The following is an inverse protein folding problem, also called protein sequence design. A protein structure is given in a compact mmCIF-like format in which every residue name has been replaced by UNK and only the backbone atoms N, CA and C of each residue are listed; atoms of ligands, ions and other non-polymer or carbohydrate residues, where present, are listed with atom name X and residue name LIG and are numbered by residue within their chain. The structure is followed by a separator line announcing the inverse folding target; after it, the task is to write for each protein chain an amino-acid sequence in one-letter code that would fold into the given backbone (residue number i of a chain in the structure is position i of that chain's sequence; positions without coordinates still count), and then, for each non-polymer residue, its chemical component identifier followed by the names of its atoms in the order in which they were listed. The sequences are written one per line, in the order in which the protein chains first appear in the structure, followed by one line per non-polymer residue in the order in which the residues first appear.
data_IF_317911751076
#
_entry.id   IF_317911751076
#
_cell.length_a   1.000
_cell.length_b   1.000
_cell.length_c   1.000
_cell.angle_alpha   90.00
_cell.angle_beta   90.00
_cell.angle_gamma   90.00
#
_symmetry.space_group_name_H-M   'P 1'
#
loop_
_entity.id
_entity.type
_entity.pdbx_description
1 polymer ?
#
# COMPACT_ATOMS: atom_id res chain seq x y z
N UNK A 1 -8.61 5.71 -22.05
CA UNK A 1 -7.57 6.93 -22.10
C UNK A 1 -6.12 6.45 -21.91
N UNK A 2 -5.31 6.74 -22.77
CA UNK A 2 -3.94 5.96 -23.42
C UNK A 2 -2.75 6.68 -22.27
N UNK A 3 -3.28 7.48 -21.57
CA UNK A 3 -2.36 8.33 -20.62
C UNK A 3 -2.44 8.25 -18.86
N UNK A 4 -3.27 7.24 -18.58
CA UNK A 4 -3.31 6.80 -17.33
C UNK A 4 -2.85 5.88 -16.83
N UNK A 5 -1.78 5.58 -15.71
CA UNK A 5 -0.95 4.90 -15.31
C UNK A 5 -1.19 4.69 -13.94
N UNK A 6 -0.60 3.52 -13.77
CA UNK A 6 -0.13 3.13 -11.77
C UNK A 6 1.02 3.68 -11.86
N UNK A 7 1.12 4.31 -10.60
CA UNK A 7 2.32 4.56 -9.72
C UNK A 7 3.30 2.93 -9.64
N UNK A 8 2.92 2.56 -9.02
CA UNK A 8 3.50 1.19 -8.67
C UNK A 8 3.92 0.36 -10.77
N UNK A 9 3.52 0.72 -11.43
CA UNK A 9 3.73 -0.02 -12.52
C UNK A 9 5.32 1.05 -13.31
N UNK A 10 4.66 2.30 -13.61
CA UNK A 10 5.68 3.24 -13.76
C UNK A 10 6.85 2.80 -13.05
N UNK A 11 7.38 2.67 -11.86
CA UNK A 11 8.14 2.68 -11.14
C UNK A 11 9.23 1.11 -11.50
N UNK A 12 8.40 0.05 -11.49
CA UNK A 12 9.15 -0.62 -12.38
C UNK A 12 10.33 -0.45 -13.59
N UNK A 13 9.55 0.20 -14.37
CA UNK A 13 10.42 0.44 -16.28
C UNK A 13 9.66 1.97 -16.53
N UNK A 14 10.37 2.99 -15.84
CA UNK A 14 9.82 4.29 -16.19
C UNK A 14 10.35 4.98 -17.30
N UNK A 15 10.93 4.17 -18.26
CA UNK A 15 11.75 4.50 -19.55
C UNK A 15 10.54 4.04 -20.56
N UNK A 16 9.47 2.48 -20.20
CA UNK A 16 8.88 2.74 -21.10
C UNK A 16 7.56 3.93 -21.46
N UNK A 17 7.27 4.95 -20.77
CA UNK A 17 6.16 5.58 -20.21
C UNK A 17 6.54 7.06 -20.71
N UNK A 18 5.76 7.68 -21.84
CA UNK A 18 5.94 8.60 -22.49
C UNK A 18 4.75 9.72 -22.23
N UNK A 19 5.30 10.28 -20.79
CA UNK A 19 4.03 11.25 -20.22
C UNK A 19 4.22 12.52 -20.18
N UNK A 20 4.51 12.82 -20.89
CA UNK A 20 4.90 14.03 -21.54
C UNK A 20 5.12 15.27 -20.54
N UNK A 21 4.66 16.39 -20.52
CA UNK A 21 5.55 17.49 -19.88
C UNK A 21 4.79 18.17 -18.54
N UNK A 22 3.52 17.57 -18.42
CA UNK A 22 2.82 17.82 -17.24
C UNK A 22 2.08 16.74 -16.85
N UNK A 23 2.51 16.57 -15.64
CA UNK A 23 2.09 15.28 -15.02
C UNK A 23 0.44 15.72 -13.74
N UNK A 24 0.29 15.00 -13.44
CA UNK A 24 -0.95 15.17 -12.33
C UNK A 24 -0.85 13.31 -11.36
N UNK A 25 -0.32 13.55 -10.34
CA UNK A 25 -0.27 12.00 -9.73
C UNK A 25 -1.42 11.76 -8.56
N UNK A 26 -2.02 11.23 -8.19
CA UNK A 26 -3.45 10.94 -7.74
C UNK A 26 -2.61 10.32 -6.08
N UNK A 27 -3.04 11.02 -5.08
CA UNK A 27 -2.61 10.23 -3.65
C UNK A 27 -1.27 10.87 -3.07
N UNK A 28 -0.53 11.02 -1.92
CA UNK A 28 0.29 11.60 -1.12
C UNK A 28 1.47 10.60 -0.33
N UNK A 29 0.95 9.10 -0.46
CA UNK A 29 1.81 8.03 0.04
C UNK A 29 3.53 7.79 -0.16
N UNK A 30 4.20 7.20 -0.43
CA UNK A 30 5.61 6.85 -0.18
C UNK A 30 5.97 6.87 -1.85
N UNK A 31 4.71 5.53 -2.36
CA UNK A 31 5.05 5.42 -4.02
C UNK A 31 4.42 6.39 -4.65
N UNK A 32 3.51 7.45 -4.55
CA UNK A 32 3.72 8.40 -4.78
C UNK A 32 4.70 10.17 -5.34
N UNK A 33 5.05 10.08 -3.86
CA UNK A 33 6.57 10.58 -3.84
C UNK A 33 7.89 9.94 -4.47
N UNK A 34 7.81 8.67 -4.46
CA UNK A 34 9.21 7.71 -5.23
C UNK A 34 8.89 8.19 -6.73
N UNK A 35 7.47 8.46 -7.16
CA UNK A 35 7.15 8.33 -8.45
C UNK A 35 7.34 9.66 -9.21
N UNK A 36 6.67 10.77 -8.50
CA UNK A 36 7.06 12.04 -8.41
C UNK A 36 8.31 12.45 -8.73
N UNK A 37 9.50 12.25 -8.11
CA UNK A 37 10.90 11.74 -7.75
C UNK A 37 11.06 11.50 -9.17
N UNK A 38 11.12 10.56 -9.37
CA UNK A 38 11.55 9.87 -10.87
C UNK A 38 11.53 10.32 -12.02
N UNK A 39 10.07 11.24 -12.14
CA UNK A 39 9.60 11.92 -12.97
C UNK A 39 10.37 13.00 -13.31
N UNK A 40 10.33 14.10 -12.22
CA UNK A 40 11.20 15.13 -12.36
C UNK A 40 12.65 14.82 -12.95
N UNK A 41 13.12 13.84 -11.59
CA UNK A 41 14.46 13.05 -12.25
C UNK A 41 14.67 12.62 -13.66
N UNK A 42 13.79 12.06 -14.62
CA UNK A 42 13.75 11.66 -15.94
C UNK A 42 13.25 13.13 -16.82
N UNK A 43 13.46 14.24 -16.34
CA UNK A 43 13.07 15.83 -17.14
C UNK A 43 11.38 16.14 -17.52
N UNK A 44 10.63 15.67 -16.68
CA UNK A 44 9.70 15.96 -16.39
C UNK A 44 9.20 17.31 -15.90
N UNK A 45 8.76 18.22 -16.38
CA UNK A 45 9.26 19.64 -16.13
C UNK A 45 7.87 19.86 -14.58
N UNK A 46 6.89 19.49 -15.00
CA UNK A 46 5.51 20.26 -14.11
C UNK A 46 5.15 18.86 -13.25
N UNK A 47 5.15 18.46 -12.18
CA UNK A 47 4.66 17.17 -11.27
C UNK A 47 3.89 17.53 -10.43
N UNK A 48 2.77 17.52 -9.69
CA UNK A 48 1.32 17.90 -9.07
C UNK A 48 1.24 16.79 -8.44
N UNK A 49 1.49 16.21 -6.97
CA UNK A 49 0.12 15.24 -6.24
C UNK A 49 -0.90 16.07 -5.28
N UNK A 50 -1.60 14.91 -5.91
CA UNK A 50 -2.67 15.69 -5.10
C UNK A 50 -2.88 15.14 -4.27
N UNK A 51 -3.23 15.55 -2.67
CA UNK A 51 -3.86 14.80 -1.32
C UNK A 51 -5.38 15.52 -1.31
N UNK A 52 -6.13 14.68 -0.86
CA UNK A 52 -7.29 14.83 -0.26
C UNK A 52 -7.57 15.41 1.28
N UNK A 53 -6.57 15.76 1.46
CA UNK A 53 -5.95 15.94 2.98
C UNK A 53 -5.26 17.38 3.31
N UNK A 54 -5.19 17.79 4.14
CA UNK A 54 -3.52 18.40 4.40
C UNK A 54 -2.62 17.91 4.93
N UNK A 55 -1.36 18.61 5.08
CA UNK A 55 -0.15 18.07 4.97
C UNK A 55 -0.02 16.84 6.21
N UNK A 56 -1.05 16.92 7.53
CA UNK A 56 -1.25 15.64 8.61
C UNK A 56 -1.69 14.46 7.87
N UNK A 57 -1.87 14.71 6.87
CA UNK A 57 -2.83 13.04 5.90
C UNK A 57 -1.97 12.62 5.08
N UNK A 58 -0.70 13.56 5.00
CA UNK A 58 0.43 12.91 4.54
C UNK A 58 0.86 11.84 4.80
N UNK A 59 0.87 10.51 4.19
CA UNK A 59 1.53 9.18 4.61
C UNK A 59 2.98 8.71 4.43
N UNK A 60 3.76 9.56 3.92
CA UNK A 60 5.17 9.32 3.01
C UNK A 60 6.14 9.90 4.19
N UNK A 61 7.14 9.24 3.95
CA UNK A 61 8.22 9.55 4.64
C UNK A 61 8.48 11.00 4.53
N UNK A 62 8.53 11.70 5.49
CA UNK A 62 8.43 13.43 5.89
C UNK A 62 10.29 13.76 4.89
N UNK A 63 10.92 12.78 5.37
CA UNK A 63 12.40 13.48 4.06
C UNK A 63 12.28 13.47 3.08
N UNK A 64 11.99 12.30 2.87
CA UNK A 64 11.47 11.83 1.26
C UNK A 64 10.31 12.87 0.06
N UNK A 65 9.54 12.98 1.18
CA UNK A 65 8.37 14.43 0.68
C UNK A 65 9.19 15.53 0.71
N UNK A 66 9.88 16.15 1.61
CA UNK A 66 10.36 17.37 1.50
C UNK A 66 11.65 17.66 0.25
N UNK A 67 12.33 16.38 0.25
CA UNK A 67 12.93 16.43 -1.04
C UNK A 67 12.34 16.21 -2.24
N UNK A 68 10.90 15.51 -2.02
CA UNK A 68 10.35 15.71 -3.56
C UNK A 68 9.82 17.37 -3.89
N UNK A 69 9.63 18.21 -2.91
CA UNK A 69 9.20 19.53 -2.62
C UNK A 69 10.51 20.30 -3.57
N UNK A 70 11.77 20.10 -2.78
CA UNK A 70 13.08 20.91 -3.24
C UNK A 70 13.71 20.00 -4.41
N UNK A 71 13.04 19.51 -4.96
CA UNK A 71 13.40 18.90 -6.52
C UNK A 71 11.89 19.50 -7.69
N UNK A 72 10.98 20.37 -6.85
CA UNK A 72 9.94 20.91 -7.68
C UNK A 72 9.02 20.52 -8.14
N UNK A 73 8.25 19.54 -7.05
CA UNK A 73 7.29 18.30 -7.17
C UNK A 73 6.61 19.51 -5.98
N UNK A 74 5.33 19.72 -7.18
CA UNK A 74 4.34 21.31 -6.46
C UNK A 74 3.04 19.73 -5.73
N UNK A 75 2.35 20.16 -4.90
CA UNK A 75 1.50 19.91 -3.98
C UNK A 75 -0.10 20.50 -3.60
N UNK A 76 -0.92 19.91 -4.16
CA UNK A 76 -2.10 20.55 -4.34
C UNK A 76 -2.81 19.73 -2.71
N UNK A 77 -2.90 20.85 -1.82
CA UNK A 77 -3.49 19.68 -0.96
C UNK A 77 -5.14 20.04 -0.87
N UNK A 78 -6.40 19.27 -0.10
CA UNK A 78 -7.60 19.61 0.22
C UNK A 78 -7.75 19.55 -1.16
N UNK A 79 -8.11 18.43 -2.10
CA UNK A 79 -8.52 17.79 -3.61
C UNK A 79 -8.88 16.97 -3.68
N UNK A 80 -10.13 16.41 -4.12
CA UNK A 80 -11.04 15.05 -4.37
C UNK A 80 -11.16 15.31 -5.51
N UNK A 81 -9.66 13.88 -6.55
CA UNK A 81 -10.05 13.87 -7.79
C UNK A 81 -11.33 13.19 -8.20
N UNK A 82 -12.47 14.22 -8.87
CA UNK A 82 -13.49 13.92 -9.57
C UNK A 82 -13.68 12.94 -11.09
N UNK A 83 -13.11 13.18 -12.22
CA UNK A 83 -12.88 12.63 -13.07
C UNK A 83 -11.88 13.17 -14.19
N UNK A 84 -11.16 12.03 -14.60
CA UNK A 84 -10.53 11.90 -15.53
C UNK A 84 -10.90 12.27 -17.07
N UNK A 85 -10.10 13.29 -17.84
CA UNK A 85 -10.25 13.95 -19.01
C UNK A 85 -8.88 13.70 -19.78
N UNK A 86 -9.36 13.78 -21.22
CA UNK A 86 -8.29 13.63 -22.00
C UNK A 86 -7.35 14.97 -21.61
N UNK A 87 -7.57 15.75 -21.39
CA UNK A 87 -6.73 16.96 -21.18
C UNK A 87 -6.50 16.99 -19.65
N UNK A 88 -6.45 16.52 -18.94
CA UNK A 88 -5.82 16.36 -17.49
C UNK A 88 -7.23 16.26 -16.28
N UNK A 89 -7.08 16.32 -15.15
CA UNK A 89 -7.61 15.89 -13.84
C UNK A 89 -8.90 16.89 -13.64
N UNK A 90 -10.54 16.68 -13.25
CA UNK A 90 -10.88 17.44 -12.53
C UNK A 90 -11.09 16.91 -11.24
N UNK A 91 -11.01 18.25 -10.51
CA UNK A 91 -10.11 18.30 -8.84
C UNK A 91 -11.49 19.01 -7.94
N UNK A 92 -12.10 18.87 -7.08
CA UNK A 92 -12.67 19.63 -6.77
C UNK A 92 -12.39 19.75 -4.73
N UNK A 93 -12.79 20.71 -4.20
CA UNK A 93 -12.00 21.15 -2.91
C UNK A 93 -12.68 20.09 -2.12
N UNK A 94 -11.53 19.26 -1.31
CA UNK A 94 -12.63 18.17 -0.58
C UNK A 94 -12.77 18.95 0.64
N UNK A 95 -13.88 18.67 1.58
CA UNK A 95 -14.72 19.08 2.95
C UNK A 95 -14.11 17.59 3.93
N UNK A 96 -13.23 18.09 5.00
CA UNK A 96 -13.19 17.34 5.76
C UNK A 96 -14.68 17.05 7.21
N UNK A 97 -15.39 16.10 7.11
CA UNK A 97 -16.17 16.25 8.34
C UNK A 97 -15.88 15.04 9.28
N UNK A 98 -16.54 15.22 10.41
CA UNK A 98 -16.72 14.26 11.46
C UNK A 98 -17.99 13.62 11.63
N UNK A 99 -18.37 12.14 11.37
CA UNK A 99 -20.02 11.87 12.04
C UNK A 99 -19.90 11.80 13.41
N UNK A 100 -20.96 11.39 13.78
CA UNK A 100 -21.60 11.39 15.24
C UNK A 100 -20.88 10.59 16.09
N UNK A 101 -19.99 9.49 15.72
CA UNK A 101 -19.15 8.41 16.13
C UNK A 101 -17.64 9.34 16.31
N UNK A 102 -17.01 10.51 15.86
CA UNK A 102 -16.37 10.69 15.72
C UNK A 102 -15.19 10.45 14.21
N UNK A 103 -15.48 9.44 13.72
CA UNK A 103 -15.10 8.78 12.07
C UNK A 103 -15.08 10.16 10.99
N UNK A 104 -13.64 10.19 10.40
CA UNK A 104 -13.48 10.77 9.30
C UNK A 104 -14.73 10.93 8.08
N UNK A 105 -14.86 11.69 7.72
CA UNK A 105 -15.81 11.75 6.51
C UNK A 105 -15.32 12.61 5.41
N UNK A 106 -14.92 12.00 3.86
CA UNK A 106 -14.47 13.11 3.32
C UNK A 106 -15.75 13.50 1.97
N UNK A 107 -15.89 14.63 2.04
CA UNK A 107 -17.07 14.80 0.75
C UNK A 107 -16.27 16.29 0.33
N UNK A 108 -16.77 16.35 -0.98
CA UNK A 108 -16.46 17.55 -1.89
C UNK A 108 -17.15 18.59 -2.17
N UNK A 109 -16.86 20.01 -2.53
CA UNK A 109 -17.66 20.83 -2.95
C UNK A 109 -18.22 21.10 -4.37
N UNK A 110 -19.00 20.67 -4.72
CA UNK A 110 -19.59 20.76 -6.22
C UNK A 110 -19.36 21.65 -7.26
N UNK A 111 -19.21 23.43 -6.14
CA UNK A 111 -19.09 24.24 -6.92
C UNK A 111 -17.60 24.44 -7.04
N UNK A 112 -16.57 23.61 -6.74
CA UNK A 112 -15.42 24.19 -6.72
C UNK A 112 -14.22 23.70 -7.77
N UNK A 113 -14.84 23.14 -8.80
CA UNK A 113 -14.70 21.57 -9.66
C UNK A 113 -13.60 22.88 -10.40
N UNK A 114 -12.28 22.49 -10.79
CA UNK A 114 -11.40 23.10 -11.66
C UNK A 114 -10.59 21.66 -12.43
N UNK A 115 -10.22 22.49 -13.74
CA UNK A 115 -9.79 20.97 -14.29
C UNK A 115 -8.27 21.25 -14.17
N UNK A 116 -6.99 20.88 -13.55
CA UNK A 116 -5.91 20.59 -13.87
C UNK A 116 -5.22 19.92 -15.09
N UNK A 117 -4.93 20.95 -15.83
CA UNK A 117 -4.06 20.36 -17.20
C UNK A 117 -3.11 19.62 -17.08
N UNK A 118 -2.90 19.06 -17.99
CA UNK A 118 -1.92 17.34 -17.38
C UNK A 118 -1.81 16.43 -18.67
N UNK A 119 -0.82 16.21 -19.11
CA UNK A 119 -0.39 15.10 -19.94
C UNK A 119 -0.85 13.69 -19.95
N UNK A 120 -0.49 13.49 -18.64
CA UNK A 120 -0.55 12.19 -17.90
C UNK A 120 -1.53 12.06 -16.59
N UNK A 121 -2.08 11.71 -16.03
CA UNK A 121 -2.51 10.52 -14.72
C UNK A 121 -2.18 9.72 -14.31
N UNK A 122 -1.61 9.79 -13.04
CA UNK A 122 -1.13 8.85 -12.11
C UNK A 122 -1.57 8.43 -11.01
N UNK A 123 -2.00 7.12 -10.99
CA UNK A 123 -2.91 6.64 -10.02
C UNK A 123 -2.23 6.46 -9.05
N UNK A 124 -1.75 6.81 -7.66
CA UNK A 124 -1.12 6.61 -6.28
C UNK A 124 -2.07 6.01 -5.32
N UNK A 125 -3.05 5.63 -5.48
CA UNK A 125 -3.85 5.34 -4.41
C UNK A 125 -4.03 3.64 -3.56
N UNK A 126 -3.47 3.72 -2.36
CA UNK A 126 -3.53 2.23 -1.65
C UNK A 126 -4.00 1.03 -2.86
N UNK A 127 -3.29 -0.12 -2.74
CA UNK A 127 -3.75 -1.42 -3.56
C UNK A 127 -4.27 -1.89 -2.34
N UNK A 128 -5.35 -2.65 -2.74
CA UNK A 128 -5.94 -3.76 -1.66
C UNK A 128 -5.06 -4.99 -1.53
N UNK A 129 -5.02 -6.29 -0.64
CA UNK A 129 -4.28 -7.30 -0.67
C UNK A 129 -5.05 -8.58 -1.41
N UNK A 130 -4.31 -8.74 -2.58
CA UNK A 130 -4.96 -10.02 -3.40
C UNK A 130 -5.50 -11.03 -2.13
N UNK A 131 -6.47 -11.48 -2.31
CA UNK A 131 -7.22 -12.51 -1.54
C UNK A 131 -6.79 -13.84 -2.43
N UNK A 132 -6.42 -13.87 -3.40
CA UNK A 132 -6.32 -15.26 -3.87
C UNK A 132 -5.39 -16.51 -3.26
N UNK A 133 -4.48 -16.05 -3.03
CA UNK A 133 -4.00 -17.19 -2.21
C UNK A 133 -4.41 -18.09 -0.95
N UNK A 134 -5.53 -17.17 -0.21
CA UNK A 134 -6.48 -17.51 1.24
C UNK A 134 -7.78 -18.02 0.61
N UNK A 135 -7.96 -17.31 -0.54
CA UNK A 135 -9.53 -17.64 -0.97
C UNK A 135 -9.89 -18.86 -1.07
N UNK A 136 -9.41 -19.86 -1.38
CA UNK A 136 -9.82 -21.38 -1.37
C UNK A 136 -9.28 -22.27 -0.40
N UNK A 137 -8.76 -21.38 0.73
CA UNK A 137 -8.14 -22.54 1.93
C UNK A 137 -9.26 -21.52 2.91
N UNK A 138 -10.39 -22.41 3.49
CA UNK A 138 -11.22 -21.94 4.23
C UNK A 138 -10.59 -21.62 5.90
N UNK A 139 -9.35 -22.67 6.07
CA UNK A 139 -8.76 -22.57 7.61
C UNK A 139 -7.98 -21.43 7.96
N UNK A 140 -7.31 -20.48 6.87
CA UNK A 140 -6.79 -19.39 7.12
C UNK A 140 -7.95 -18.58 6.97
N UNK A 141 -8.03 -17.99 8.42
CA UNK A 141 -8.66 -16.71 8.51
C UNK A 141 -8.27 -15.33 7.60
N UNK A 142 -9.02 -14.70 7.50
CA UNK A 142 -8.45 -13.12 6.93
C UNK A 142 -9.73 -12.21 7.41
N UNK A 143 -8.83 -10.78 7.89
CA UNK A 143 -9.90 -9.85 8.62
C UNK A 143 -10.29 -8.78 7.82
N UNK A 144 -11.32 -8.23 8.39
CA UNK A 144 -12.45 -7.63 7.24
C UNK A 144 -11.65 -6.54 5.93
N UNK A 145 -10.51 -6.22 5.92
CA UNK A 145 -9.51 -5.79 4.81
C UNK A 145 -8.63 -7.01 4.19
N UNK A 146 -8.69 -7.98 4.66
CA UNK A 146 -8.45 -9.21 3.27
C UNK A 146 -7.08 -9.47 4.20
N UNK A 147 -6.67 -9.36 5.14
CA UNK A 147 -5.05 -9.49 5.42
C UNK A 147 -4.98 -10.64 6.44
N UNK A 148 -3.99 -11.60 6.37
CA UNK A 148 -4.36 -12.90 7.23
C UNK A 148 -4.41 -12.30 8.81
N UNK A 149 -5.06 -13.42 8.91
CA UNK A 149 -4.62 -12.85 10.78
C UNK A 149 -3.36 -14.18 11.35
N UNK A 150 -2.69 -13.63 12.42
CA UNK A 150 -2.16 -13.85 12.63
C UNK A 150 -1.93 -13.77 14.54
N UNK A 151 -1.32 -14.51 15.21
CA UNK A 151 -0.88 -14.38 16.16
C UNK A 151 0.97 -13.40 16.69
N UNK A 152 1.13 -13.09 17.28
CA UNK A 152 2.35 -12.45 17.01
C UNK A 152 3.56 -12.96 17.15
N UNK A 153 3.51 -14.26 16.50
CA UNK A 153 4.89 -15.05 16.15
C UNK A 153 4.53 -15.64 14.87
N UNK A 154 3.17 -14.81 14.10
CA UNK A 154 3.08 -15.34 13.11
C UNK A 154 2.26 -16.67 12.73
N UNK A 155 2.21 -17.08 13.60
CA UNK A 155 1.25 -18.34 13.28
C UNK A 155 -0.03 -18.28 12.94
N UNK A 156 -0.97 -18.70 11.85
CA UNK A 156 -2.12 -18.73 11.09
C UNK A 156 -2.67 -19.33 12.12
N UNK A 157 -4.31 -19.17 11.50
CA UNK A 157 -5.38 -20.26 12.37
C UNK A 157 -5.42 -21.63 11.72
N UNK A 158 -4.43 -21.41 10.43
CA UNK A 158 -4.15 -23.22 10.34
C UNK A 158 -2.79 -23.81 10.62
N UNK A 159 -2.86 -24.54 11.52
CA UNK A 159 -1.26 -25.82 12.35
C UNK A 159 -0.52 -25.61 10.91
N UNK A 160 0.39 -25.16 11.66
CA UNK A 160 1.61 -25.12 10.15
C UNK A 160 1.77 -24.35 9.15
N UNK A 161 1.17 -23.46 9.42
CA UNK A 161 1.05 -22.26 8.15
C UNK A 161 1.59 -21.13 9.25
N UNK A 162 2.94 -20.39 8.67
CA UNK A 162 2.80 -19.16 9.17
C UNK A 162 2.99 -17.71 8.21
N UNK A 163 2.84 -16.83 8.58
CA UNK A 163 2.56 -15.39 7.65
C UNK A 163 3.05 -14.09 8.40
N UNK A 164 3.91 -13.41 7.46
CA UNK A 164 4.21 -11.88 8.22
C UNK A 164 4.55 -11.04 6.98
N UNK A 165 4.92 -9.79 7.32
CA UNK A 165 4.77 -8.37 6.33
C UNK A 165 3.48 -8.23 6.18
N UNK A 166 3.50 -7.73 4.61
CA UNK A 166 2.19 -6.93 4.28
C UNK A 166 1.45 -7.57 3.92
N UNK A 167 1.21 -8.77 3.70
CA UNK A 167 0.05 -9.67 3.83
C UNK A 167 -0.66 -9.93 5.15
N UNK A 168 0.13 -9.68 6.42
CA UNK A 168 -0.65 -9.85 7.59
C UNK A 168 -0.53 -8.34 8.10
N UNK A 169 0.17 -7.05 7.74
CA UNK A 169 0.14 -6.22 8.48
C UNK A 169 -0.16 -5.06 7.71
N UNK A 170 -0.56 -5.20 5.97
CA UNK A 170 -1.04 -4.37 5.27
C UNK A 170 0.64 -3.43 5.29
N UNK A 171 0.31 -2.50 3.59
CA UNK A 171 1.47 -1.98 2.97
C UNK A 171 2.68 -1.34 4.57
N UNK A 172 3.87 -2.34 4.44
CA UNK A 172 4.82 -1.48 5.74
C UNK A 172 6.12 -1.40 5.34
N UNK A 173 7.34 -1.38 6.21
CA UNK A 173 8.61 -0.69 5.48
C UNK A 173 8.97 -2.47 5.20
N UNK A 174 10.47 -2.40 4.39
CA UNK A 174 11.21 -3.71 4.94
C UNK A 174 11.93 -3.99 6.04
N UNK A 175 12.14 -3.11 6.74
CA UNK A 175 12.58 -3.37 8.07
C UNK A 175 11.69 -3.72 9.14
N UNK A 176 10.71 -3.85 8.78
CA UNK A 176 9.22 -4.34 9.81
C UNK A 176 9.14 -5.99 9.18
N UNK A 177 9.15 -6.10 7.30
CA UNK A 177 9.03 -7.37 7.19
C UNK A 177 10.25 -8.53 7.43
N UNK A 178 11.62 -7.80 7.91
CA UNK A 178 12.56 -8.46 8.52
C UNK A 178 12.59 -8.82 9.36
N UNK A 179 12.59 -7.70 10.16
CA UNK A 179 12.12 -8.05 12.01
C UNK A 179 10.97 -8.99 12.17
N UNK A 180 9.84 -9.12 11.33
CA UNK A 180 8.84 -10.67 11.29
C UNK A 180 9.43 -11.82 10.87
N UNK A 181 10.48 -11.63 10.06
CA UNK A 181 10.65 -12.78 9.40
C UNK A 181 11.38 -13.39 10.32
N UNK A 182 12.22 -12.94 11.09
CA UNK A 182 13.21 -13.53 12.27
C UNK A 182 12.43 -14.23 13.09
N UNK A 183 11.39 -13.53 13.60
CA UNK A 183 10.63 -14.34 14.73
C UNK A 183 10.17 -15.24 14.61
N UNK A 184 9.12 -15.35 12.83
CA UNK A 184 8.18 -16.72 12.48
C UNK A 184 9.72 -17.72 12.27
N UNK A 185 10.85 -17.56 11.61
CA UNK A 185 12.00 -18.22 11.39
C UNK A 185 12.12 -19.28 13.00
N UNK A 186 12.33 -18.79 13.95
CA UNK A 186 12.75 -18.91 15.16
C UNK A 186 11.16 -20.00 15.54
N UNK A 187 10.26 -19.26 15.03
CA UNK A 187 8.34 -20.10 15.23
C UNK A 187 8.69 -21.78 14.60
N UNK A 188 8.84 -21.13 12.98
CA UNK A 188 9.19 -22.40 12.40
C UNK A 188 9.69 -23.28 12.62
N UNK A 189 10.93 -23.40 13.46
CA UNK A 189 12.08 -24.39 13.92
C UNK A 189 11.52 -25.17 14.86
N UNK A 190 10.88 -24.42 16.14
CA UNK A 190 9.89 -24.80 17.38
C UNK A 190 9.80 -25.40 16.87
N UNK A 191 8.17 -25.49 15.88
CA UNK A 191 7.07 -25.98 15.09
C UNK A 191 7.76 -27.77 15.08
N UNK A 192 8.76 -27.77 14.20
CA UNK A 192 9.12 -28.30 13.70
C UNK A 192 9.83 -30.11 14.28
N UNK A 193 10.40 -29.02 15.85
CA UNK A 193 11.29 -30.07 16.89
C UNK A 193 9.95 -30.51 17.70
N UNK A 194 8.93 -30.12 17.75
CA UNK A 194 7.54 -30.21 18.65
C UNK A 194 6.84 -31.35 17.50
N UNK A 195 7.01 -31.42 16.02
CA UNK A 195 6.78 -32.64 15.41
C UNK A 195 7.05 -33.91 15.22
N UNK A 196 8.77 -33.45 15.56
CA UNK A 196 9.57 -34.82 15.70
C UNK A 196 9.72 -35.38 16.96
N UNK A 197 9.44 -34.90 18.19
CA UNK A 197 8.94 -35.16 19.12
C UNK A 197 7.88 -36.12 19.28
N UNK A 198 6.50 -35.32 18.70
CA UNK A 198 5.38 -36.34 18.71
C UNK A 198 5.47 -37.74 18.10
N UNK A 199 6.14 -37.72 16.84
CA UNK A 199 6.66 -38.88 16.07
C UNK A 199 7.47 -40.01 16.98
N UNK A 200 8.58 -39.51 17.13
CA UNK A 200 9.27 -40.11 18.06
C UNK A 200 8.60 -41.09 19.35
N UNK A 201 7.51 -40.15 20.19
CA UNK A 201 6.99 -40.49 21.31
C UNK A 201 5.35 -41.66 20.74
N UNK A 202 5.35 -41.36 19.42
CA UNK A 202 3.96 -42.48 19.29
C UNK A 202 4.87 -43.62 18.69
N UNK A 203 6.30 -43.47 18.12
CA UNK A 203 6.65 -44.81 17.87
C UNK A 203 7.48 -46.01 18.99
N UNK A 204 7.55 -44.92 20.45
CA UNK A 204 8.00 -45.59 21.43
C UNK A 204 6.66 -46.22 22.32
N UNK A 205 5.73 -45.41 21.55
CA UNK A 205 4.28 -46.10 22.31
C UNK A 205 3.80 -47.30 21.91
N UNK A 206 3.76 -47.54 20.24
CA UNK A 206 3.86 -48.99 19.81
C UNK A 206 4.71 -49.83 19.93
N UNK A 207 5.90 -49.77 20.65
CA UNK A 207 7.07 -50.95 20.56
C UNK A 207 6.54 -51.10 22.09
N UNK A 208 5.48 -51.02 23.20
CA UNK A 208 5.42 -51.59 24.57
C UNK A 208 4.34 -52.13 24.44
N UNK A 209 3.70 -52.28 23.06
CA UNK A 209 1.85 -53.26 23.49
C UNK A 209 2.63 -54.57 22.41
N UNK A 210 3.42 -55.35 22.13
CA UNK A 210 4.07 -56.03 21.62
C UNK A 210 4.87 -57.00 22.88
#
# INVERSE_FOLDING_TARGET
FGNVHFAIDYLKSPEFYKLGKKVVIIGAGNVAVDAARTMIRNGIKHVILINREGEEGITANKKEFDHAIEEGVKILNFRTPIEIKDDGLVVAETKILKDKEGNILYKYDEESKMLIEADSVIISISQGPRSNIVSKDKEIEVNEKGLIVTNNEGSTTKPGVFSGGDVVTGAKTVVEAVKMSKIIADKIDEYLIGCEEKKDGKIKNDKRDE
#
